data_IF_197727433532
#
_entry.id   IF_197727433532
#
_cell.length_a   1.000
_cell.length_b   1.000
_cell.length_c   1.000
_cell.angle_alpha   90.00
_cell.angle_beta   90.00
_cell.angle_gamma   90.00
#
_symmetry.space_group_name_H-M   'P 1'
#
loop_
_entity.id
_entity.type
_entity.pdbx_description
1 polymer ?
#
# COMPACT_ATOMS: atom_id res chain seq x y z
N UNK A 1 -26.99 -4.02 9.60
CA UNK A 1 -25.59 -4.93 8.97
C UNK A 1 -25.37 -3.32 8.16
N UNK A 2 -24.15 -2.77 8.08
CA UNK A 2 -24.14 -1.79 7.14
C UNK A 2 -23.21 -2.80 5.60
N UNK A 3 -23.35 -2.32 4.33
CA UNK A 3 -23.45 -2.75 3.35
C UNK A 3 -21.98 -1.98 2.71
N UNK A 4 -21.04 -2.78 1.41
CA UNK A 4 -19.65 -2.61 1.18
C UNK A 4 -20.28 -2.86 -0.20
N UNK A 5 -19.76 -1.75 -1.22
CA UNK A 5 -19.96 -1.78 -2.21
C UNK A 5 -18.73 -1.32 -2.93
N UNK A 6 -18.22 -2.02 -4.24
CA UNK A 6 -16.97 -1.06 -5.15
C UNK A 6 -16.96 -1.76 -6.30
N UNK A 7 -17.01 -0.80 -7.06
CA UNK A 7 -16.52 -1.26 -8.26
C UNK A 7 -15.40 -1.80 -8.67
N UNK A 8 -15.22 -3.06 -9.29
CA UNK A 8 -14.08 -3.34 -10.46
C UNK A 8 -14.02 -4.03 -11.10
N UNK A 9 -13.07 -4.23 -12.11
CA UNK A 9 -13.40 -5.01 -13.31
C UNK A 9 -13.89 -6.23 -13.34
N UNK A 10 -14.43 -6.34 -14.43
CA UNK A 10 -15.49 -7.56 -14.47
C UNK A 10 -14.18 -9.54 -14.18
N UNK A 11 -13.31 -8.78 -15.08
CA UNK A 11 -11.91 -9.83 -15.33
C UNK A 11 -11.29 -9.63 -13.92
N UNK A 12 -11.18 -8.71 -12.93
CA UNK A 12 -9.92 -8.85 -11.54
C UNK A 12 -11.27 -9.33 -10.93
N UNK A 13 -12.40 -9.35 -10.83
CA UNK A 13 -13.41 -9.39 -9.79
C UNK A 13 -13.64 -11.62 -9.29
N UNK A 14 -13.62 -11.77 -11.18
CA UNK A 14 -13.55 -13.32 -11.39
C UNK A 14 -12.09 -13.76 -10.53
N UNK A 15 -10.57 -13.48 -11.15
CA UNK A 15 -9.77 -14.35 -10.92
C UNK A 15 -9.88 -13.96 -9.35
N UNK A 16 -9.80 -13.45 -8.80
CA UNK A 16 -9.55 -12.77 -6.97
C UNK A 16 -10.98 -14.15 -6.73
N UNK A 17 -12.17 -13.95 -6.88
CA UNK A 17 -13.34 -14.56 -6.66
C UNK A 17 -12.56 -16.11 -6.46
N UNK A 18 -12.10 -16.70 -7.94
CA UNK A 18 -11.51 -17.78 -7.88
C UNK A 18 -10.29 -18.79 -6.96
N UNK A 19 -9.42 -17.44 -6.55
CA UNK A 19 -8.52 -17.53 -6.00
C UNK A 19 -9.33 -17.66 -4.33
N UNK A 20 -10.00 -17.20 -3.99
CA UNK A 20 -10.52 -16.78 -2.36
C UNK A 20 -11.35 -17.73 -2.04
N UNK A 21 -11.76 -18.71 -3.26
CA UNK A 21 -12.77 -19.91 -2.82
C UNK A 21 -11.91 -21.12 -2.81
N UNK A 22 -11.02 -21.08 -3.91
CA UNK A 22 -10.20 -22.07 -3.50
C UNK A 22 -9.33 -22.15 -2.23
N UNK A 23 -9.24 -21.46 -1.63
CA UNK A 23 -8.79 -21.22 -0.04
C UNK A 23 -10.04 -21.52 1.41
N UNK A 24 -11.05 -21.93 0.04
CA UNK A 24 -12.07 -21.88 0.97
C UNK A 24 -12.66 -20.91 1.53
N UNK A 25 -12.35 -19.40 1.41
CA UNK A 25 -13.53 -18.52 2.30
C UNK A 25 -13.82 -18.03 0.67
N UNK A 26 -14.91 -16.74 1.20
CA UNK A 26 -15.85 -16.04 0.18
C UNK A 26 -15.50 -15.01 0.01
N UNK A 27 -15.49 -14.35 -0.91
CA UNK A 27 -15.41 -12.56 -0.66
C UNK A 27 -15.65 -11.86 0.59
N UNK A 28 -16.95 -12.10 1.14
CA UNK A 28 -17.11 -11.39 2.04
C UNK A 28 -16.56 -11.93 3.80
N UNK A 29 -15.96 -13.27 3.35
CA UNK A 29 -15.53 -13.15 4.90
C UNK A 29 -13.62 -12.20 4.63
N UNK A 30 -12.78 -12.44 3.64
CA UNK A 30 -12.09 -11.63 3.31
C UNK A 30 -12.52 -10.32 2.93
N UNK A 31 -13.22 -9.96 2.70
CA UNK A 31 -13.49 -8.27 2.76
C UNK A 31 -14.06 -7.91 4.79
N UNK A 32 -14.42 -9.04 5.41
CA UNK A 32 -14.52 -8.50 6.63
C UNK A 32 -13.49 -8.74 7.59
N UNK A 33 -12.75 -9.44 7.26
CA UNK A 33 -11.40 -9.67 7.75
C UNK A 33 -10.26 -8.55 7.23
N UNK A 34 -9.84 -8.18 6.47
CA UNK A 34 -9.66 -6.87 5.81
C UNK A 34 -9.58 -5.84 6.90
N UNK A 35 -11.38 -5.39 6.81
CA UNK A 35 -11.96 -4.42 7.87
C UNK A 35 -11.44 -4.37 8.96
N UNK A 36 -11.70 -5.92 9.62
CA UNK A 36 -11.26 -5.87 10.97
C UNK A 36 -10.21 -5.51 11.22
N UNK A 37 -8.50 -5.72 10.63
CA UNK A 37 -7.83 -5.64 10.76
C UNK A 37 -7.23 -3.99 10.24
N UNK A 38 -7.90 -3.54 9.36
CA UNK A 38 -7.83 -1.97 9.46
C UNK A 38 -8.65 -1.49 10.43
N UNK A 39 -9.42 -1.77 10.91
CA UNK A 39 -10.29 -1.45 11.87
C UNK A 39 -9.23 -1.32 13.41
N UNK A 40 -8.27 -2.17 13.20
CA UNK A 40 -7.46 -3.48 15.14
C UNK A 40 -6.20 -2.52 14.95
N UNK A 41 -5.71 -2.85 13.71
CA UNK A 41 -4.06 -2.30 13.54
C UNK A 41 -3.83 -0.70 13.19
N UNK A 42 -5.19 0.05 12.96
CA UNK A 42 -5.00 1.24 12.38
C UNK A 42 -3.88 1.97 11.44
N UNK A 43 -3.56 0.82 10.48
CA UNK A 43 -3.07 0.42 9.10
C UNK A 43 -3.99 -0.11 8.07
N UNK A 44 -3.57 0.02 6.78
CA UNK A 44 -3.76 -0.18 5.40
C UNK A 44 -2.54 -2.09 5.75
N UNK A 45 -3.05 -3.29 4.98
CA UNK A 45 -1.79 -4.26 4.87
C UNK A 45 -1.16 -3.51 3.73
N UNK A 46 0.36 -3.43 4.68
CA UNK A 46 1.55 -3.34 3.45
C UNK A 46 1.69 -3.68 2.38
N UNK A 47 1.55 -5.09 1.88
CA UNK A 47 1.13 -5.60 0.95
C UNK A 47 0.47 -5.26 -0.46
N UNK A 48 -0.57 -4.13 -0.14
CA UNK A 48 -1.40 -3.89 -1.08
C UNK A 48 -0.79 -2.79 -1.07
N UNK A 49 0.44 -2.10 -1.10
CA UNK A 49 1.01 -0.47 -1.41
C UNK A 49 1.68 -0.78 -3.06
N UNK A 50 1.37 -0.29 -3.51
CA UNK A 50 2.25 0.14 -4.72
C UNK A 50 2.38 1.87 -4.61
N UNK A 51 4.12 1.74 -4.18
CA UNK A 51 4.47 3.23 -4.32
C UNK A 51 4.17 4.13 -5.47
N UNK A 52 4.10 5.92 -4.81
CA UNK A 52 3.61 6.42 -6.58
C UNK A 52 4.56 6.28 -7.44
N UNK A 53 4.77 6.57 -8.15
CA UNK A 53 5.38 6.82 -9.58
C UNK A 53 6.45 7.51 -8.78
N UNK A 54 6.10 8.69 -8.29
CA UNK A 54 7.29 9.78 -7.85
C UNK A 54 8.03 8.94 -6.55
N UNK A 55 7.65 8.72 -5.87
CA UNK A 55 8.39 7.56 -4.97
C UNK A 55 9.37 6.72 -5.71
N UNK A 56 8.95 5.76 -6.56
CA UNK A 56 9.35 5.10 -6.97
C UNK A 56 10.90 5.76 -7.82
N UNK A 57 10.21 6.90 -8.72
CA UNK A 57 12.01 7.62 -9.31
C UNK A 57 12.33 7.96 -8.15
N UNK A 58 12.58 8.43 -6.95
CA UNK A 58 12.74 8.86 -5.87
C UNK A 58 14.00 7.99 -5.34
N UNK A 59 13.45 6.72 -5.17
CA UNK A 59 14.07 5.59 -5.04
C UNK A 59 15.20 5.60 -6.07
N UNK A 60 15.12 5.09 -7.18
CA UNK A 60 15.99 4.84 -8.30
C UNK A 60 17.06 6.03 -8.21
N UNK A 61 16.44 7.43 -8.05
CA UNK A 61 17.06 8.53 -7.95
C UNK A 61 18.54 8.09 -6.70
N UNK A 62 18.19 8.20 -5.30
CA UNK A 62 18.84 7.38 -4.72
C UNK A 62 19.52 6.25 -4.78
N UNK A 63 19.05 5.51 -5.26
CA UNK A 63 20.31 4.25 -5.88
C UNK A 63 21.49 4.52 -6.86
N UNK A 64 21.01 5.51 -7.63
CA UNK A 64 21.82 6.08 -8.68
C UNK A 64 22.85 7.58 -8.01
N UNK A 65 22.86 7.62 -6.77
CA UNK A 65 23.65 8.66 -6.04
C UNK A 65 22.91 10.08 -6.59
N UNK A 66 21.83 10.47 -6.93
CA UNK A 66 21.46 11.57 -7.45
C UNK A 66 20.99 11.65 -6.15
N UNK A 67 21.29 12.28 -5.14
CA UNK A 67 21.01 12.56 -4.08
C UNK A 67 22.04 13.46 -3.29
N UNK A 68 21.04 14.68 -2.16
CA UNK A 68 21.92 15.71 -1.86
C UNK A 68 22.70 15.27 -0.67
N UNK A 69 23.36 15.51 -0.33
CA UNK A 69 24.66 14.90 0.64
C UNK A 69 24.87 16.07 1.73
N UNK A 70 24.10 15.96 2.91
CA UNK A 70 24.96 16.79 4.02
C UNK A 70 26.34 16.15 5.05
N UNK A 71 26.94 17.16 5.11
CA UNK A 71 28.62 16.60 5.61
C UNK A 71 27.80 15.95 7.08
N UNK A 72 27.11 16.43 7.67
CA UNK A 72 26.48 15.86 9.11
C UNK A 72 24.94 16.37 9.35
N UNK A 73 24.80 15.78 10.61
CA UNK A 73 23.61 15.86 10.90
C UNK A 73 23.14 17.20 10.90
N UNK A 74 23.13 18.09 11.53
CA UNK A 74 23.20 19.32 11.67
C UNK A 74 22.61 20.42 10.76
N UNK A 75 23.82 20.17 9.57
CA UNK A 75 23.12 20.10 8.00
C UNK A 75 22.36 19.79 7.28
N UNK A 76 21.64 18.95 7.59
CA UNK A 76 20.60 18.32 6.77
C UNK A 76 19.47 18.61 7.67
N UNK A 77 19.46 19.06 9.01
CA UNK A 77 18.49 19.23 9.81
C UNK A 77 18.22 21.14 9.38
N UNK A 78 19.52 22.08 8.86
CA UNK A 78 19.20 22.79 8.46
C UNK A 78 18.41 23.07 6.65
N UNK A 79 18.77 22.44 6.02
CA UNK A 79 17.92 21.63 4.81
C UNK A 79 16.95 21.66 4.36
N UNK A 80 16.55 20.89 5.37
CA UNK A 80 15.01 20.20 5.35
C UNK A 80 14.05 21.03 6.34
N UNK A 81 14.44 22.08 6.65
CA UNK A 81 13.73 23.12 7.60
C UNK A 81 13.88 24.34 7.07
N UNK A 82 14.52 24.79 5.79
CA UNK A 82 14.56 25.96 5.10
C UNK A 82 12.99 26.05 4.45
#
# INVERSE_FOLDING_TARGET
MAKIQARVPDEIQDVATAVIKATGLTVSDVVRMTMTRIATERTLPLDMFQPSPETVQAVEDARAGRTTKAADIDELFRELNS
#
